data_IF_478624007031
#
_entry.id   IF_478624007031
#
_cell.length_a   1.000
_cell.length_b   1.000
_cell.length_c   1.000
_cell.angle_alpha   90.00
_cell.angle_beta   90.00
_cell.angle_gamma   90.00
#
_symmetry.space_group_name_H-M   'P 1'
#
loop_
_entity.id
_entity.type
_entity.pdbx_description
1 polymer ?
#
# COMPACT_ATOMS: atom_id res chain seq x y z
N UNK A 1 2.01 -31.12 2.27
CA UNK A 1 2.64 -30.48 3.90
C UNK A 1 1.72 -29.36 3.99
N UNK A 2 0.72 -29.41 5.01
CA UNK A 2 -0.19 -28.65 5.40
C UNK A 2 0.36 -28.09 6.15
N UNK A 3 0.41 -26.33 6.56
CA UNK A 3 0.99 -25.58 7.44
C UNK A 3 -0.49 -25.67 8.75
N UNK A 4 -0.42 -25.84 9.55
CA UNK A 4 -1.17 -25.17 10.90
C UNK A 4 -1.10 -24.11 11.20
N UNK A 5 -1.79 -23.32 11.16
CA UNK A 5 -1.76 -21.90 11.71
C UNK A 5 -3.08 -21.64 12.86
N UNK A 6 -2.18 -22.30 13.85
CA UNK A 6 -2.63 -21.55 15.25
C UNK A 6 -2.02 -22.88 16.74
N UNK A 7 -1.32 -22.14 17.26
CA UNK A 7 -1.00 -23.06 18.62
C UNK A 7 -1.80 -23.78 19.42
N UNK A 8 -2.60 -24.31 19.13
CA UNK A 8 -3.30 -25.37 19.61
C UNK A 8 -2.54 -26.91 19.51
N UNK A 9 -2.47 -27.40 20.39
CA UNK A 9 -1.67 -28.83 20.61
C UNK A 9 -2.59 -29.39 19.88
N UNK A 10 -2.12 -30.11 18.73
CA UNK A 10 -2.72 -30.97 17.82
C UNK A 10 -3.34 -32.18 18.39
N UNK A 11 -4.59 -32.19 18.27
CA UNK A 11 -5.55 -33.59 19.20
C UNK A 11 -4.40 -34.89 19.02
N UNK A 12 -4.91 -35.39 19.87
CA UNK A 12 -3.92 -36.93 20.73
C UNK A 12 -5.20 -37.96 19.76
N UNK A 13 -5.70 -37.38 18.16
CA UNK A 13 -6.57 -38.50 17.45
C UNK A 13 -6.03 -39.52 16.62
N UNK A 14 -6.15 -41.03 17.24
CA UNK A 14 -5.46 -42.05 16.50
C UNK A 14 -5.85 -41.39 15.18
N UNK A 15 -5.19 -41.95 14.22
CA UNK A 15 -5.28 -41.49 12.70
C UNK A 15 -6.62 -42.57 11.77
N UNK A 16 -6.68 -43.40 12.91
CA UNK A 16 -7.86 -44.59 12.49
C UNK A 16 -9.39 -43.97 12.65
N UNK A 17 -9.25 -43.02 13.59
CA UNK A 17 -10.32 -42.43 14.45
C UNK A 17 -10.45 -41.12 13.65
N UNK A 18 -10.32 -40.57 12.59
CA UNK A 18 -10.47 -39.07 11.66
C UNK A 18 -10.98 -40.04 10.79
N UNK A 19 -12.86 -38.76 10.95
CA UNK A 19 -13.63 -39.25 10.21
C UNK A 19 -13.14 -39.25 8.09
N UNK A 20 -13.04 -40.10 7.37
CA UNK A 20 -12.86 -40.84 6.20
C UNK A 20 -13.40 -39.50 5.45
N UNK A 21 -13.05 -38.66 5.23
CA UNK A 21 -13.23 -37.43 4.18
C UNK A 21 -13.06 -37.81 2.51
N UNK A 22 -14.18 -37.83 2.15
CA UNK A 22 -13.70 -38.11 0.39
C UNK A 22 -12.11 -37.14 -0.19
N UNK A 23 -11.66 -37.64 -0.53
CA UNK A 23 -10.26 -37.06 -1.15
C UNK A 23 -10.77 -35.95 -2.03
N UNK A 24 -10.54 -34.86 -1.92
CA UNK A 24 -10.84 -33.71 -2.76
C UNK A 24 -9.36 -33.50 -4.00
N UNK A 25 -9.83 -33.51 -5.30
CA UNK A 25 -9.37 -33.33 -6.22
C UNK A 25 -8.96 -31.93 -5.56
N UNK A 26 -7.35 -30.80 -5.24
CA UNK A 26 -7.03 -29.86 -5.29
C UNK A 26 -6.39 -29.38 -5.90
N UNK A 27 -5.62 -30.47 -7.25
CA UNK A 27 -4.99 -30.12 -8.50
C UNK A 27 -5.13 -31.28 -9.27
N UNK A 28 -5.07 -31.15 -10.43
CA UNK A 28 -5.95 -30.33 -11.61
C UNK A 28 -7.19 -30.18 -10.89
N UNK A 29 -8.13 -29.29 -10.83
CA UNK A 29 -9.59 -28.70 -10.84
C UNK A 29 -10.74 -29.53 -11.56
N UNK A 30 -11.47 -30.29 -11.08
CA UNK A 30 -12.00 -30.86 -12.44
C UNK A 30 -13.13 -29.50 -13.10
N UNK A 31 -12.41 -29.43 -13.52
CA UNK A 31 -13.04 -27.84 -14.91
C UNK A 31 -12.57 -26.47 -13.71
N UNK A 32 -12.81 -25.51 -14.49
CA UNK A 32 -12.18 -24.34 -14.34
C UNK A 32 -14.06 -23.81 -13.91
N UNK A 33 -14.21 -22.92 -13.05
CA UNK A 33 -15.46 -22.35 -12.57
C UNK A 33 -15.18 -21.30 -13.52
N UNK A 34 -16.86 -20.99 -13.63
CA UNK A 34 -17.09 -19.68 -15.08
C UNK A 34 -17.25 -18.76 -13.99
N UNK A 35 -16.11 -17.40 -14.04
CA UNK A 35 -16.37 -16.66 -13.16
C UNK A 35 -17.50 -15.68 -13.03
N UNK A 36 -17.78 -15.54 -12.00
CA UNK A 36 -19.15 -14.50 -12.28
C UNK A 36 -19.27 -13.02 -12.49
N UNK A 37 -18.32 -12.73 -13.19
CA UNK A 37 -18.08 -11.80 -14.72
C UNK A 37 -18.76 -11.98 -15.79
N UNK A 38 -19.31 -13.44 -16.48
CA UNK A 38 -19.63 -13.85 -17.38
C UNK A 38 -21.35 -13.19 -17.32
N UNK A 39 -21.74 -13.02 -17.91
CA UNK A 39 -23.19 -13.07 -17.74
C UNK A 39 -24.52 -14.37 -17.82
N UNK A 40 -25.35 -14.30 -16.71
CA UNK A 40 -26.22 -15.31 -16.55
C UNK A 40 -26.32 -16.26 -17.54
N UNK A 41 -27.16 -15.49 -18.89
CA UNK A 41 -27.64 -16.29 -19.85
C UNK A 41 -26.09 -17.29 -20.74
N UNK A 42 -24.51 -16.49 -20.73
CA UNK A 42 -23.31 -17.10 -21.56
C UNK A 42 -23.11 -18.16 -20.29
N UNK A 43 -23.37 -18.33 -19.22
CA UNK A 43 -22.96 -19.11 -17.81
C UNK A 43 -23.58 -20.29 -18.30
N UNK A 44 -25.22 -20.07 -18.86
CA UNK A 44 -25.99 -21.02 -18.59
C UNK A 44 -25.76 -21.90 -19.49
N UNK A 45 -25.53 -21.32 -20.94
CA UNK A 45 -25.69 -21.98 -22.17
C UNK A 45 -24.20 -22.87 -21.97
N UNK A 46 -22.97 -22.59 -21.63
CA UNK A 46 -21.56 -22.62 -21.52
C UNK A 46 -22.44 -24.27 -20.81
N UNK A 47 -22.64 -24.48 -19.22
CA UNK A 47 -22.63 -25.10 -18.43
C UNK A 47 -23.78 -26.13 -19.13
N UNK A 48 -24.29 -26.23 -20.22
CA UNK A 48 -25.63 -26.93 -20.83
C UNK A 48 -24.35 -27.59 -21.75
N UNK A 49 -23.71 -26.92 -22.55
CA UNK A 49 -22.62 -27.41 -23.38
C UNK A 49 -21.70 -28.41 -22.45
N UNK A 50 -21.40 -27.82 -21.67
CA UNK A 50 -20.56 -29.04 -20.92
C UNK A 50 -21.08 -30.43 -20.23
N UNK A 51 -22.56 -30.27 -20.11
CA UNK A 51 -23.48 -30.84 -19.92
C UNK A 51 -23.70 -32.17 -20.78
N UNK A 52 -23.90 -31.38 -21.76
CA UNK A 52 -23.72 -32.52 -23.52
C UNK A 52 -22.24 -33.42 -23.62
N UNK A 53 -21.66 -33.11 -23.69
CA UNK A 53 -20.08 -33.49 -23.33
C UNK A 53 -20.20 -34.71 -22.92
N UNK A 54 -20.41 -34.74 -21.13
CA UNK A 54 -20.56 -35.44 -20.01
C UNK A 54 -21.75 -36.25 -20.64
N UNK A 55 -22.77 -36.14 -20.88
CA UNK A 55 -23.85 -37.02 -21.44
C UNK A 55 -23.62 -37.91 -22.50
N UNK A 56 -22.44 -37.19 -23.45
CA UNK A 56 -21.66 -37.96 -24.74
C UNK A 56 -22.59 -37.78 -26.42
N UNK A 57 -23.43 -36.51 -25.77
CA UNK A 57 -23.91 -36.24 -26.88
C UNK A 57 -23.23 -34.83 -27.53
N UNK A 58 -22.70 -34.69 -28.78
CA UNK A 58 -21.68 -33.98 -29.19
C UNK A 58 -22.47 -32.84 -30.05
N UNK A 59 -23.58 -33.10 -30.47
CA UNK A 59 -24.32 -32.77 -30.93
C UNK A 59 -25.13 -31.22 -30.21
N UNK A 60 -25.48 -31.76 -29.02
CA UNK A 60 -25.92 -31.12 -28.12
C UNK A 60 -25.06 -29.90 -27.64
N UNK A 61 -23.63 -30.53 -26.83
CA UNK A 61 -22.68 -29.59 -26.84
C UNK A 61 -22.12 -28.25 -27.85
N UNK A 62 -22.22 -28.57 -29.05
CA UNK A 62 -22.44 -27.63 -30.47
C UNK A 62 -23.43 -26.83 -30.49
N UNK A 63 -24.80 -27.06 -30.50
CA UNK A 63 -25.95 -26.51 -30.10
C UNK A 63 -26.02 -25.32 -29.32
N UNK A 64 -25.27 -25.86 -28.17
CA UNK A 64 -25.18 -24.90 -26.72
C UNK A 64 -23.96 -23.60 -27.08
N UNK A 65 -23.23 -24.37 -27.87
CA UNK A 65 -21.70 -23.20 -28.12
C UNK A 65 -22.64 -22.43 -28.91
N UNK A 66 -23.25 -22.59 -29.93
CA UNK A 66 -23.99 -21.64 -30.69
C UNK A 66 -24.67 -20.85 -30.36
N UNK A 67 -25.54 -21.29 -29.41
CA UNK A 67 -26.36 -20.33 -28.36
C UNK A 67 -25.93 -19.55 -27.52
N UNK A 68 -24.75 -19.74 -27.24
CA UNK A 68 -23.42 -19.02 -26.25
C UNK A 68 -23.35 -17.93 -26.62
N UNK A 69 -22.60 -18.35 -28.52
CA UNK A 69 -22.46 -16.75 -28.92
C UNK A 69 -23.80 -16.16 -29.36
N UNK A 70 -24.46 -16.70 -29.74
CA UNK A 70 -25.87 -15.88 -29.59
C UNK A 70 -26.44 -14.87 -28.23
N UNK A 71 -25.92 -15.43 -27.15
CA UNK A 71 -26.39 -14.82 -25.84
C UNK A 71 -25.39 -13.87 -25.80
N UNK A 72 -23.67 -13.76 -25.95
CA UNK A 72 -22.63 -13.03 -25.95
C UNK A 72 -22.99 -11.74 -26.91
N UNK A 73 -23.65 -12.21 -28.54
CA UNK A 73 -23.83 -10.73 -28.84
C UNK A 73 -25.04 -10.26 -28.35
N UNK A 74 -26.23 -10.77 -27.79
CA UNK A 74 -27.41 -10.06 -26.95
C UNK A 74 -26.77 -9.48 -25.97
N UNK A 75 -25.51 -9.78 -25.08
CA UNK A 75 -25.30 -9.07 -23.94
C UNK A 75 -24.48 -8.11 -24.19
N UNK A 76 -23.75 -8.05 -25.30
CA UNK A 76 -23.15 -6.40 -25.87
C UNK A 76 -24.21 -5.76 -26.54
N UNK A 77 -25.28 -5.61 -26.27
CA UNK A 77 -26.12 -5.03 -26.71
C UNK A 77 -26.62 -5.61 -28.88
N UNK A 78 -26.09 -6.51 -29.34
CA UNK A 78 -26.08 -6.85 -31.43
C UNK A 78 -27.08 -7.24 -31.36
N UNK A 79 -28.08 -6.81 -31.80
CA UNK A 79 -29.47 -7.64 -32.49
C UNK A 79 -29.25 -8.13 -33.95
N UNK A 80 -28.42 -8.54 -34.04
CA UNK A 80 -27.55 -8.80 -35.46
C UNK A 80 -29.09 -9.64 -35.91
N UNK A 81 -29.38 -9.44 -37.71
CA UNK A 81 -30.75 -10.26 -38.59
C UNK A 81 -30.23 -11.56 -38.55
N UNK A 82 -28.68 -11.93 -38.50
CA UNK A 82 -28.08 -13.42 -38.40
C UNK A 82 -26.68 -12.99 -37.22
N UNK A 83 -26.46 -14.30 -36.91
CA UNK A 83 -25.44 -14.41 -35.83
C UNK A 83 -24.23 -14.31 -36.60
N UNK A 84 -23.83 -14.83 -37.97
CA UNK A 84 -23.07 -13.74 -39.21
C UNK A 84 -22.85 -12.69 -38.90
N UNK A 85 -23.81 -11.88 -38.78
CA UNK A 85 -23.50 -10.52 -39.13
C UNK A 85 -23.74 -9.73 -37.54
N UNK A 86 -23.99 -10.39 -36.28
CA UNK A 86 -23.83 -9.79 -35.22
C UNK A 86 -22.46 -9.80 -34.86
N UNK A 87 -21.69 -11.17 -34.96
CA UNK A 87 -20.06 -11.18 -34.88
C UNK A 87 -19.36 -10.04 -35.53
N UNK A 88 -19.63 -9.93 -37.06
CA UNK A 88 -19.11 -8.85 -37.27
C UNK A 88 -19.24 -7.29 -37.06
N UNK A 89 -20.65 -7.68 -36.49
CA UNK A 89 -20.77 -6.09 -35.59
C UNK A 89 -19.71 -6.31 -34.24
N UNK A 90 -19.96 -7.02 -33.55
CA UNK A 90 -19.20 -7.42 -32.39
C UNK A 90 -17.67 -7.47 -32.44
N UNK A 91 -17.05 -7.35 -33.54
CA UNK A 91 -15.85 -6.73 -34.00
C UNK A 91 -15.50 -5.24 -34.40
N UNK A 92 -16.44 -4.60 -35.10
CA UNK A 92 -16.51 -3.41 -35.45
C UNK A 92 -16.40 -2.86 -34.70
N UNK A 93 -17.37 -3.18 -33.42
CA UNK A 93 -17.65 -2.66 -32.51
C UNK A 93 -16.41 -2.39 -31.39
N UNK A 94 -15.12 -3.28 -31.87
CA UNK A 94 -13.90 -2.84 -31.18
C UNK A 94 -14.18 -3.85 -29.84
N UNK A 95 -15.20 -4.90 -30.16
CA UNK A 95 -15.30 -6.05 -28.79
C UNK A 95 -14.17 -7.37 -28.96
N UNK A 96 -14.07 -7.59 -29.99
CA UNK A 96 -13.38 -8.83 -30.58
C UNK A 96 -12.65 -8.65 -31.21
N UNK A 97 -11.41 -8.98 -31.64
CA UNK A 97 -10.06 -8.73 -32.79
C UNK A 97 -10.85 -9.49 -34.49
N UNK A 98 -10.08 -10.09 -34.84
CA UNK A 98 -10.17 -10.48 -36.38
C UNK A 98 -9.88 -12.03 -36.20
N UNK A 99 -8.58 -12.12 -35.16
CA UNK A 99 -8.75 -14.00 -34.95
C UNK A 99 -9.72 -14.22 -34.14
N UNK A 100 -9.81 -13.85 -33.21
CA UNK A 100 -11.34 -14.32 -32.23
C UNK A 100 -12.79 -14.18 -33.37
N UNK A 101 -12.82 -13.55 -34.49
CA UNK A 101 -13.90 -13.43 -35.27
C UNK A 101 -13.98 -14.89 -35.50
N UNK A 102 -12.47 -15.01 -36.35
CA UNK A 102 -12.65 -16.05 -37.23
C UNK A 102 -13.13 -17.70 -36.62
N UNK A 103 -12.69 -17.75 -35.23
CA UNK A 103 -13.06 -18.83 -33.91
C UNK A 103 -14.76 -18.60 -34.23
N UNK A 104 -14.86 -17.58 -33.23
CA UNK A 104 -16.48 -17.46 -33.69
C UNK A 104 -17.42 -18.00 -35.12
N UNK A 105 -16.84 -18.00 -36.43
CA UNK A 105 -17.49 -18.12 -37.48
C UNK A 105 -17.14 -19.34 -37.60
N UNK A 106 -16.08 -20.20 -37.41
CA UNK A 106 -15.76 -21.36 -37.40
C UNK A 106 -17.10 -22.45 -36.50
N UNK A 107 -16.84 -21.87 -35.24
CA UNK A 107 -17.97 -22.53 -34.04
C UNK A 107 -19.77 -21.81 -34.64
N UNK A 108 -19.93 -21.15 -35.26
CA UNK A 108 -21.18 -20.42 -35.55
C UNK A 108 -21.78 -21.72 -36.82
N UNK A 109 -20.50 -22.32 -37.71
CA UNK A 109 -20.73 -23.48 -38.72
C UNK A 109 -21.20 -24.37 -38.31
N UNK A 110 -19.86 -25.03 -37.29
CA UNK A 110 -20.17 -26.42 -36.56
C UNK A 110 -21.71 -26.28 -35.84
N UNK A 111 -22.15 -25.35 -35.37
CA UNK A 111 -23.57 -25.42 -35.43
C UNK A 111 -24.71 -25.29 -36.23
N UNK A 112 -24.33 -25.21 -37.19
CA UNK A 112 -24.85 -25.11 -38.09
C UNK A 112 -25.26 -26.48 -38.79
N UNK A 113 -23.96 -27.04 -39.08
CA UNK A 113 -23.89 -28.70 -39.23
C UNK A 113 -24.48 -29.56 -38.29
N UNK A 114 -24.13 -29.19 -37.01
CA UNK A 114 -24.92 -30.37 -36.01
C UNK A 114 -26.97 -30.00 -35.95
N UNK A 115 -27.07 -29.20 -36.46
CA UNK A 115 -28.56 -28.68 -36.33
C UNK A 115 -29.26 -29.10 -37.86
N UNK A 116 -28.55 -29.67 -38.61
CA UNK A 116 -29.59 -30.13 -39.94
C UNK A 116 -29.13 -31.88 -39.83
N UNK A 117 -30.66 -32.21 -40.17
CA UNK A 117 -30.73 -33.41 -40.08
C UNK A 117 -29.56 -34.12 -41.37
N UNK A 118 -28.82 -35.07 -41.11
CA UNK A 118 -28.27 -35.66 -42.90
C UNK A 118 -26.95 -35.08 -42.92
N UNK A 119 -26.11 -34.48 -42.13
CA UNK A 119 -24.47 -34.34 -42.19
C UNK A 119 -23.63 -35.57 -41.53
N UNK A 120 -22.54 -35.08 -41.67
CA UNK A 120 -21.71 -36.35 -41.45
C UNK A 120 -21.70 -36.02 -39.45
N UNK A 121 -21.59 -37.45 -38.65
CA UNK A 121 -21.81 -37.56 -37.65
C UNK A 121 -20.33 -36.76 -36.91
N UNK A 122 -20.81 -35.59 -36.42
CA UNK A 122 -20.14 -34.95 -35.44
C UNK A 122 -19.14 -35.73 -34.48
N UNK A 123 -18.23 -35.82 -34.81
CA UNK A 123 -17.12 -36.75 -33.53
C UNK A 123 -16.88 -36.29 -32.19
N UNK A 124 -16.86 -36.48 -30.78
CA UNK A 124 -16.67 -35.95 -29.06
C UNK A 124 -15.59 -35.06 -29.66
N UNK A 125 -14.63 -35.42 -30.21
CA UNK A 125 -13.33 -34.64 -30.22
C UNK A 125 -13.61 -33.17 -30.62
N UNK A 126 -14.32 -33.31 -32.24
CA UNK A 126 -14.59 -31.87 -32.55
C UNK A 126 -15.98 -30.60 -31.67
N UNK A 127 -16.73 -31.86 -30.84
CA UNK A 127 -17.30 -31.05 -30.00
C UNK A 127 -16.23 -30.56 -28.64
N UNK A 128 -15.53 -31.29 -28.32
CA UNK A 128 -14.54 -30.74 -27.03
C UNK A 128 -14.17 -29.60 -27.48
N UNK A 129 -13.05 -29.78 -28.73
CA UNK A 129 -12.46 -28.10 -29.20
C UNK A 129 -13.39 -27.31 -28.94
N UNK A 130 -14.91 -27.71 -30.02
CA UNK A 130 -15.76 -26.23 -29.85
C UNK A 130 -16.00 -25.78 -28.46
N UNK A 131 -16.60 -26.78 -27.39
CA UNK A 131 -16.76 -26.09 -26.09
C UNK A 131 -15.34 -25.18 -25.48
N UNK A 132 -14.19 -26.26 -25.61
CA UNK A 132 -12.83 -25.07 -24.99
C UNK A 132 -12.42 -23.88 -25.79
N UNK A 133 -13.15 -23.73 -26.83
CA UNK A 133 -12.61 -22.77 -27.92
C UNK A 133 -13.82 -21.38 -27.28
N UNK A 134 -14.82 -22.09 -27.11
CA UNK A 134 -15.96 -21.09 -26.32
C UNK A 134 -15.86 -20.71 -25.22
N UNK A 135 -15.51 -21.44 -24.96
CA UNK A 135 -14.60 -20.84 -23.08
C UNK A 135 -13.46 -19.90 -22.99
N UNK A 136 -12.60 -20.12 -23.97
CA UNK A 136 -11.73 -19.03 -24.00
C UNK A 136 -12.16 -18.15 -24.12
N UNK A 137 -12.85 -18.03 -25.83
CA UNK A 137 -13.61 -16.99 -26.51
C UNK A 137 -14.59 -16.00 -25.05
N UNK A 138 -15.34 -16.68 -24.44
CA UNK A 138 -15.93 -15.70 -23.10
C UNK A 138 -14.52 -15.26 -22.17
N UNK A 139 -13.85 -16.05 -21.36
CA UNK A 139 -12.62 -15.47 -20.82
C UNK A 139 -12.20 -14.45 -21.41
N UNK A 140 -11.78 -14.39 -23.09
CA UNK A 140 -11.02 -13.03 -23.40
C UNK A 140 -12.35 -11.95 -23.24
N UNK A 141 -13.69 -12.11 -23.44
CA UNK A 141 -14.38 -11.15 -23.58
C UNK A 141 -14.82 -10.30 -22.00
N UNK A 142 -15.01 -11.02 -20.73
CA UNK A 142 -15.68 -11.19 -20.25
C UNK A 142 -14.73 -11.37 -18.58
N UNK A 143 -13.35 -11.86 -19.05
CA UNK A 143 -12.40 -11.97 -17.94
C UNK A 143 -10.98 -10.88 -18.27
N UNK A 144 -10.33 -11.44 -19.14
CA UNK A 144 -9.08 -10.67 -19.88
C UNK A 144 -9.08 -9.21 -20.10
N UNK A 145 -10.77 -8.89 -20.89
CA UNK A 145 -10.44 -7.60 -21.87
C UNK A 145 -11.17 -6.46 -20.79
N UNK A 146 -11.91 -6.85 -19.71
CA UNK A 146 -11.86 -6.10 -18.49
C UNK A 146 -10.45 -5.79 -17.64
N UNK A 147 -9.86 -7.08 -17.53
CA UNK A 147 -8.62 -6.66 -16.44
C UNK A 147 -7.45 -6.18 -17.23
N UNK A 148 -7.23 -6.28 -18.57
CA UNK A 148 -6.61 -5.16 -19.66
C UNK A 148 -6.97 -3.74 -19.26
N UNK A 149 -8.15 -3.55 -19.65
CA UNK A 149 -8.22 -2.00 -19.86
C UNK A 149 -8.21 -1.53 -18.29
N UNK A 150 -8.86 -2.17 -16.83
CA UNK A 150 -8.30 -1.70 -15.66
C UNK A 150 -6.67 -1.66 -15.65
N UNK A 151 -5.83 -2.59 -15.87
CA UNK A 151 -4.60 -2.14 -16.49
C UNK A 151 -3.98 -1.39 -17.25
N UNK A 152 -4.67 -0.87 -18.18
CA UNK A 152 -3.99 0.34 -18.68
C UNK A 152 -4.83 1.30 -17.70
N UNK A 153 -5.57 1.48 -17.69
CA UNK A 153 -6.07 2.54 -16.27
C UNK A 153 -5.12 2.82 -15.44
N UNK A 154 -4.76 1.66 -14.83
CA UNK A 154 -4.02 1.87 -13.95
C UNK A 154 -2.51 2.52 -15.03
N UNK A 155 -2.18 2.14 -15.44
CA UNK A 155 -0.85 2.90 -16.70
C UNK A 155 -1.23 3.93 -16.93
N UNK A 156 -2.49 4.53 -17.53
CA UNK A 156 -2.17 5.74 -17.99
C UNK A 156 -2.61 7.04 -17.29
N UNK A 157 -3.02 6.43 -15.92
CA UNK A 157 -3.10 7.30 -14.62
C UNK A 157 -1.33 8.06 -14.42
N UNK A 158 -1.29 9.14 -15.09
CA UNK A 158 -0.12 10.06 -14.42
C UNK A 158 0.23 9.24 -13.29
N UNK A 159 1.79 8.67 -13.17
CA UNK A 159 2.05 8.29 -11.48
C UNK A 159 2.12 9.71 -10.60
N UNK A 160 0.87 9.40 -10.03
CA UNK A 160 0.68 10.42 -9.02
C UNK A 160 1.98 10.92 -8.41
N UNK A 161 2.55 12.29 -9.02
CA UNK A 161 3.41 13.14 -8.30
C UNK A 161 3.08 13.06 -6.95
N UNK A 162 3.92 12.29 -6.07
CA UNK A 162 3.88 11.98 -4.59
C UNK A 162 3.50 13.66 -3.99
N UNK A 163 2.11 13.49 -3.85
CA UNK A 163 1.58 14.44 -2.77
C UNK A 163 2.51 13.67 -1.40
N UNK A 164 3.59 13.67 -1.17
CA UNK A 164 4.17 13.87 0.44
C UNK A 164 2.93 14.51 1.17
N UNK A 165 2.48 13.39 1.66
CA UNK A 165 1.30 13.91 3.16
C UNK A 165 2.26 14.69 3.41
N UNK A 166 2.05 15.80 3.72
CA UNK A 166 3.15 16.84 4.83
C UNK A 166 3.59 15.97 5.69
N UNK A 167 4.83 15.29 5.87
CA UNK A 167 5.65 14.69 7.02
C UNK A 167 4.68 15.42 8.23
N UNK A 168 4.40 14.75 8.71
CA UNK A 168 3.71 15.17 10.18
C UNK A 168 4.40 14.55 11.18
N UNK A 169 5.17 15.37 11.60
CA UNK A 169 6.24 14.55 13.12
C UNK A 169 5.00 15.12 14.44
N UNK A 170 5.23 14.27 15.22
CA UNK A 170 4.88 14.67 17.03
C UNK A 170 4.92 15.88 17.39
N UNK A 171 6.01 16.69 16.82
CA UNK A 171 6.53 17.69 17.56
C UNK A 171 5.53 19.16 16.31
N UNK A 172 5.28 18.70 15.11
CA UNK A 172 4.48 19.31 14.39
C UNK A 172 2.94 19.38 14.68
N UNK A 173 2.47 17.83 15.42
CA UNK A 173 1.68 18.00 15.83
C UNK A 173 1.08 18.83 17.02
N UNK A 174 2.04 18.78 18.11
CA UNK A 174 2.37 19.18 19.73
C UNK A 174 2.28 21.28 19.02
N UNK A 175 2.96 21.13 18.27
CA UNK A 175 3.07 22.99 18.08
C UNK A 175 1.46 23.74 16.80
N UNK A 176 0.85 22.75 15.99
CA UNK A 176 -0.37 22.45 15.59
C UNK A 176 -1.54 22.85 16.57
N UNK A 177 -1.72 21.65 17.99
CA UNK A 177 -2.23 21.26 18.71
C UNK A 177 -2.60 23.04 20.09
N UNK A 178 -1.35 23.28 20.09
CA UNK A 178 -1.03 24.58 20.90
C UNK A 178 -1.03 26.05 19.98
N UNK A 179 -1.42 25.96 18.46
CA UNK A 179 -1.19 27.05 17.94
C UNK A 179 0.08 27.70 18.15
N UNK A 180 1.12 27.49 18.30
CA UNK A 180 2.56 27.84 18.41
C UNK A 180 3.21 27.77 16.86
N UNK A 181 3.11 29.14 15.97
CA UNK A 181 3.33 29.57 14.78
C UNK A 181 5.24 28.80 14.59
N UNK A 182 4.87 28.15 13.64
CA UNK A 182 6.45 27.27 13.22
C UNK A 182 6.22 27.19 11.64
N UNK A 183 7.38 27.20 10.91
CA UNK A 183 7.53 26.95 9.58
C UNK A 183 8.86 25.48 9.95
N UNK A 184 8.56 24.99 8.33
CA UNK A 184 8.98 23.72 7.82
C UNK A 184 10.00 23.76 7.08
N UNK A 185 10.96 23.17 7.15
CA UNK A 185 12.91 23.26 6.13
C UNK A 185 12.87 21.68 6.37
N UNK A 186 12.30 21.29 5.23
CA UNK A 186 12.96 19.96 4.55
C UNK A 186 14.60 20.25 4.06
N UNK A 187 15.15 19.21 4.21
CA UNK A 187 16.78 19.34 4.09
C UNK A 187 16.65 17.85 3.22
N UNK A 188 17.92 17.54 2.45
CA UNK A 188 17.96 16.17 2.04
C UNK A 188 18.69 15.50 2.96
N UNK A 189 18.28 14.56 3.25
CA UNK A 189 19.06 13.52 4.03
C UNK A 189 19.62 12.45 3.53
N UNK A 190 21.12 13.05 3.37
CA UNK A 190 22.25 11.58 3.02
C UNK A 190 22.82 10.75 4.26
N UNK A 191 22.59 9.63 4.71
CA UNK A 191 23.80 9.63 5.51
C UNK A 191 24.60 9.25 5.50
N UNK A 192 25.68 9.45 4.61
CA UNK A 192 26.58 9.72 4.05
C UNK A 192 27.27 11.11 4.60
N UNK A 193 26.31 12.18 3.94
CA UNK A 193 26.86 13.51 4.25
C UNK A 193 26.36 14.46 5.46
N UNK A 194 24.76 14.21 6.06
CA UNK A 194 24.08 14.87 6.77
C UNK A 194 24.19 14.19 8.17
N UNK A 195 25.69 13.66 8.69
CA UNK A 195 25.34 12.48 10.35
C UNK A 195 25.61 13.52 11.13
N UNK A 196 25.61 14.61 11.31
CA UNK A 196 25.81 16.01 12.29
C UNK A 196 24.94 17.38 12.02
N UNK A 197 24.14 17.82 13.53
CA UNK A 197 23.31 19.01 13.74
C UNK A 197 23.94 20.42 12.32
N UNK A 198 25.42 20.14 12.68
CA UNK A 198 26.37 21.38 11.93
C UNK A 198 26.17 20.98 10.35
N UNK A 199 26.25 19.47 9.75
CA UNK A 199 25.93 19.48 8.31
C UNK A 199 24.49 19.51 7.81
N UNK A 200 23.50 19.43 8.65
CA UNK A 200 21.94 19.88 8.76
C UNK A 200 22.26 21.71 8.26
N UNK A 201 22.73 22.28 9.42
CA UNK A 201 22.63 24.09 9.33
C UNK A 201 23.47 24.66 8.13
N UNK A 202 24.52 23.35 7.41
CA UNK A 202 24.93 23.78 6.45
C UNK A 202 24.23 23.79 5.01
N UNK A 203 23.45 22.52 5.09
CA UNK A 203 22.79 21.81 3.86
C UNK A 203 21.08 23.36 3.89
N UNK A 204 20.99 23.51 5.33
CA UNK A 204 19.62 24.75 5.33
C UNK A 204 20.00 25.86 5.46
N UNK A 205 21.59 26.43 5.17
CA UNK A 205 22.11 27.66 5.00
C UNK A 205 21.33 28.68 6.13
N UNK A 206 21.91 27.97 7.48
CA UNK A 206 21.64 28.85 8.79
C UNK A 206 22.71 28.72 9.59
N UNK A 207 22.64 29.82 10.46
CA UNK A 207 23.97 29.88 11.16
C UNK A 207 23.77 29.13 12.51
N UNK A 208 24.84 28.91 12.66
CA UNK A 208 25.32 27.56 14.16
C UNK A 208 24.12 28.64 15.07
N UNK A 209 24.54 29.34 15.60
CA UNK A 209 24.06 30.49 16.85
C UNK A 209 22.20 29.93 16.86
N UNK A 210 21.28 29.81 15.28
CA UNK A 210 20.16 29.23 15.29
C UNK A 210 19.51 27.98 15.58
N UNK A 211 20.86 27.44 15.30
CA UNK A 211 20.56 25.85 15.11
C UNK A 211 20.51 24.97 16.51
N UNK A 212 19.45 24.90 17.20
CA UNK A 212 19.51 24.52 18.66
C UNK A 212 19.29 22.65 18.72
N UNK A 213 20.23 22.32 19.86
CA UNK A 213 19.81 20.84 20.15
C UNK A 213 19.29 20.48 21.55
N UNK A 214 18.87 19.55 21.65
CA UNK A 214 18.23 19.03 22.50
C UNK A 214 18.95 18.30 23.33
N UNK A 215 19.50 17.95 24.46
CA UNK A 215 19.82 17.16 25.11
C UNK A 215 19.59 16.79 26.64
N UNK A 216 19.25 15.30 26.58
CA UNK A 216 18.73 14.87 28.20
C UNK A 216 19.58 15.04 29.45
N UNK A 217 19.69 15.22 30.63
CA UNK A 217 20.60 15.58 31.91
C UNK A 217 19.80 15.10 32.94
N UNK A 218 20.50 14.33 33.72
CA UNK A 218 19.64 13.36 35.42
C UNK A 218 20.73 14.41 36.28
N UNK A 219 19.52 15.33 37.47
CA UNK A 219 19.81 15.80 38.67
C UNK A 219 20.22 14.54 39.40
N UNK A 220 20.65 13.86 40.01
CA UNK A 220 20.02 12.88 40.60
C UNK A 220 19.50 11.39 39.66
N UNK A 221 18.16 11.38 40.14
CA UNK A 221 17.04 10.64 39.16
C UNK A 221 16.18 11.09 38.35
N UNK A 222 16.35 12.47 38.68
CA UNK A 222 15.16 13.08 37.71
C UNK A 222 15.66 13.95 35.99
N UNK A 223 14.82 13.57 35.05
CA UNK A 223 15.25 13.46 34.18
C UNK A 223 15.15 15.00 33.32
N UNK A 224 16.08 16.07 33.12
CA UNK A 224 15.90 17.11 32.40
C UNK A 224 16.45 17.81 31.35
N UNK A 225 15.98 18.87 30.60
CA UNK A 225 16.04 18.82 29.17
C UNK A 225 16.81 20.38 29.27
N UNK A 226 17.86 20.33 28.48
CA UNK A 226 19.08 21.26 28.17
C UNK A 226 18.64 21.43 26.71
N UNK A 227 18.53 22.50 26.51
CA UNK A 227 18.31 23.37 24.36
C UNK A 227 19.18 24.32 24.57
N UNK A 228 20.03 24.42 23.78
CA UNK A 228 20.96 25.29 23.59
C UNK A 228 21.54 25.45 21.99
N UNK A 229 22.42 26.14 21.47
CA UNK A 229 22.84 26.60 20.05
C UNK A 229 23.78 24.96 19.76
N UNK A 230 23.64 24.64 18.30
CA UNK A 230 24.82 23.79 18.08
C UNK A 230 26.33 23.91 19.15
N UNK A 231 26.60 25.49 18.39
CA UNK A 231 28.02 25.80 18.49
C UNK A 231 28.12 25.88 20.11
N UNK A 232 28.68 25.36 20.84
CA UNK A 232 28.69 25.21 22.21
C UNK A 232 28.61 24.35 23.19
N UNK A 233 28.97 23.68 24.12
CA UNK A 233 29.08 22.38 24.95
C UNK A 233 27.82 22.93 26.22
N UNK A 234 27.06 22.32 27.00
CA UNK A 234 26.61 22.11 27.83
C UNK A 234 27.25 22.35 28.97
N UNK A 235 26.99 23.46 29.80
CA UNK A 235 28.23 22.87 31.02
C UNK A 235 26.84 22.36 32.21
N UNK A 236 27.15 20.89 32.51
CA UNK A 236 26.88 20.81 33.50
C UNK A 236 26.67 21.51 34.67
N UNK A 237 27.21 21.97 35.33
CA UNK A 237 27.81 22.74 36.66
C UNK A 237 26.62 24.02 36.23
N UNK A 238 26.46 25.11 35.71
CA UNK A 238 25.42 26.05 35.20
C UNK A 238 24.12 25.33 35.21
N UNK A 239 23.90 24.05 34.60
CA UNK A 239 22.29 23.38 34.24
C UNK A 239 22.12 23.25 36.16
N UNK A 240 22.58 22.26 36.40
CA UNK A 240 22.86 22.41 37.89
C UNK A 240 22.49 23.35 38.74
N UNK A 241 22.71 24.03 38.77
CA UNK A 241 23.19 25.27 39.04
C UNK A 241 21.69 26.17 38.95
N UNK A 242 21.29 26.29 37.66
CA UNK A 242 19.99 27.03 37.15
C UNK A 242 18.98 25.82 37.81
N UNK A 243 18.93 24.16 38.18
CA UNK A 243 17.69 23.74 38.84
C UNK A 243 17.86 23.79 39.87
N UNK A 244 19.38 24.56 40.84
CA UNK A 244 19.14 24.37 42.02
C UNK A 244 19.62 22.52 42.85
N UNK A 245 20.36 22.26 41.64
CA UNK A 245 21.07 20.66 41.86
C UNK A 245 22.64 20.95 42.12
N UNK A 246 23.06 20.43 42.60
CA UNK A 246 24.37 20.05 42.98
C UNK A 246 25.24 19.72 41.89
N UNK A 247 24.64 18.73 41.14
CA UNK A 247 25.02 17.83 40.09
C UNK A 247 24.46 17.66 38.73
N UNK A 248 25.34 17.78 37.26
CA UNK A 248 24.11 16.83 36.30
C UNK A 248 24.73 16.34 35.52
N UNK A 249 24.59 15.54 35.26
CA UNK A 249 24.95 13.86 34.23
C UNK A 249 24.23 14.01 32.83
N UNK A 250 24.89 13.74 32.09
CA UNK A 250 24.64 13.69 30.54
C UNK A 250 23.56 12.21 30.17
N UNK A 251 22.59 12.04 30.13
CA UNK A 251 21.66 10.89 29.63
C UNK A 251 22.57 10.03 28.73
N UNK A 252 22.67 8.48 28.51
CA UNK A 252 23.04 8.13 27.75
C UNK A 252 21.97 8.03 26.53
N UNK A 253 22.71 7.37 25.22
CA UNK A 253 21.62 7.11 23.92
C UNK A 253 20.19 6.26 24.55
N UNK A 254 20.74 5.45 25.14
CA UNK A 254 20.09 4.22 25.41
C UNK A 254 18.86 5.01 26.34
N UNK A 255 18.99 6.05 27.36
CA UNK A 255 18.23 6.66 28.03
C UNK A 255 17.24 7.74 27.04
N UNK A 256 18.38 8.56 26.21
CA UNK A 256 17.36 9.15 25.66
C UNK A 256 16.18 8.64 24.56
N UNK A 257 17.06 7.25 23.86
CA UNK A 257 15.63 6.35 23.03
C UNK A 257 14.73 5.99 23.62
N UNK A 258 14.59 5.26 25.19
CA UNK A 258 13.78 5.10 26.01
C UNK A 258 12.42 6.30 26.81
N UNK A 259 12.72 7.57 26.81
CA UNK A 259 12.80 8.51 27.14
C UNK A 259 11.72 9.19 26.19
N UNK A 260 12.13 9.24 25.04
CA UNK A 260 11.75 10.13 23.73
C UNK A 260 11.32 8.72 22.78
N UNK A 261 10.22 7.94 23.42
CA UNK A 261 9.32 6.25 22.66
C UNK A 261 10.57 6.28 21.89
N UNK A 262 11.30 5.78 21.22
CA UNK A 262 12.29 5.37 20.21
C UNK A 262 12.53 6.78 19.59
N UNK A 263 12.34 7.86 19.76
CA UNK A 263 13.08 9.04 18.80
C UNK A 263 14.67 8.72 19.15
N UNK A 264 15.55 8.41 18.13
CA UNK A 264 17.11 8.63 18.03
C UNK A 264 17.38 9.82 18.32
N UNK A 265 18.38 9.72 18.46
CA UNK A 265 18.91 11.12 20.38
C UNK A 265 19.60 12.03 19.01
N UNK A 266 19.74 11.75 18.13
CA UNK A 266 19.87 13.31 17.21
C UNK A 266 19.20 13.68 16.27
N UNK A 267 17.98 13.06 16.22
CA UNK A 267 16.92 13.77 15.98
C UNK A 267 15.97 14.27 17.43
N UNK A 268 16.17 14.03 18.70
CA UNK A 268 15.82 14.55 19.38
C UNK A 268 14.87 16.19 19.07
N UNK A 269 13.39 16.59 19.43
CA UNK A 269 12.90 17.05 19.33
C UNK A 269 12.56 18.05 20.69
N UNK A 270 12.87 19.01 20.93
CA UNK A 270 12.33 19.74 22.46
C UNK A 270 11.06 19.97 23.02
N UNK A 271 10.15 19.48 21.80
CA UNK A 271 8.55 20.11 22.15
C UNK A 271 7.99 18.27 22.00
N UNK A 272 8.92 17.27 21.46
CA UNK A 272 8.03 15.78 21.21
C UNK A 272 8.32 15.07 22.27
N UNK A 273 8.46 15.14 23.35
CA UNK A 273 9.26 14.27 25.00
C UNK A 273 8.11 14.99 25.83
N UNK A 274 7.82 13.23 26.94
CA UNK A 274 7.14 13.40 27.70
C UNK A 274 7.80 14.98 28.59
N UNK A 275 6.67 15.32 29.41
CA UNK A 275 7.31 16.48 30.31
C UNK A 275 8.70 16.52 31.11
N UNK A 276 9.82 17.48 30.88
CA UNK A 276 10.55 17.26 31.27
C UNK A 276 10.89 19.40 31.88
N UNK A 277 11.52 18.95 33.15
CA UNK A 277 11.99 20.49 33.27
C UNK A 277 13.29 20.69 32.43
N UNK A 278 12.62 22.36 31.53
CA UNK A 278 13.67 22.18 30.40
C UNK A 278 14.29 23.31 30.80
N UNK A 279 15.40 23.96 30.20
CA UNK A 279 16.27 25.50 30.51
C UNK A 279 16.42 25.29 29.14
N UNK A 280 16.51 26.71 28.45
CA UNK A 280 16.84 27.61 27.09
C UNK A 280 17.67 27.78 27.28
N UNK A 281 19.33 27.68 26.84
CA UNK A 281 20.43 29.27 27.02
C UNK A 281 19.55 30.37 26.94
N UNK A 282 20.72 31.18 27.61
CA UNK A 282 20.05 32.55 27.04
C UNK A 282 21.20 33.05 25.57
N UNK A 283 21.69 32.43 24.90
CA UNK A 283 22.24 32.91 23.52
C UNK A 283 21.09 32.28 22.98
N UNK A 284 20.63 31.17 22.90
CA UNK A 284 19.45 30.67 21.70
C UNK A 284 18.11 31.94 22.05
N UNK A 285 18.21 31.91 23.46
CA UNK A 285 16.49 33.17 23.52
C UNK A 285 16.76 34.29 23.08
N UNK A 286 17.67 34.64 22.97
CA UNK A 286 18.26 36.20 21.87
C UNK A 286 18.27 36.30 20.72
N UNK A 287 17.79 35.06 19.95
CA UNK A 287 17.86 35.12 18.66
C UNK A 287 16.29 35.14 17.93
N UNK A 288 16.04 36.06 16.64
CA UNK A 288 14.63 36.06 16.01
C UNK A 288 14.12 35.23 15.90
N UNK A 289 14.68 33.81 15.71
CA UNK A 289 14.39 32.63 15.46
C UNK A 289 15.14 31.60 15.50
N UNK A 290 14.64 30.66 15.71
CA UNK A 290 15.67 29.28 15.97
C UNK A 290 15.42 27.95 14.99
N UNK A 291 16.22 26.97 14.99
CA UNK A 291 15.68 25.51 14.41
C UNK A 291 15.78 24.48 14.95
N UNK A 292 14.61 24.00 15.49
CA UNK A 292 14.79 22.67 16.06
C UNK A 292 14.77 21.45 15.03
N UNK A 293 14.82 19.90 15.61
CA UNK A 293 14.28 18.74 15.15
C UNK A 293 13.51 18.45 15.35
N UNK A 294 12.97 18.37 14.08
CA UNK A 294 11.51 17.92 13.99
C UNK A 294 10.64 16.61 14.82
N UNK A 295 11.80 15.80 15.28
CA UNK A 295 11.64 14.46 15.46
C UNK A 295 12.04 13.32 14.41
N UNK A 296 12.65 13.60 13.64
CA UNK A 296 12.95 13.09 12.48
C UNK A 296 13.90 13.18 11.44
N UNK A 297 14.85 12.88 10.88
CA UNK A 297 15.83 13.07 9.39
C UNK A 297 14.98 13.67 8.34
N UNK A 298 15.94 14.74 8.07
CA UNK A 298 15.46 15.29 6.31
C UNK A 298 14.37 16.77 6.54
N UNK A 299 13.99 16.81 8.07
CA UNK A 299 13.00 18.04 8.54
C UNK A 299 13.50 18.80 9.40
N UNK A 300 13.44 20.07 9.53
CA UNK A 300 14.05 21.23 10.86
C UNK A 300 12.72 21.81 11.18
N UNK A 301 12.36 22.31 12.13
CA UNK A 301 11.16 23.32 12.61
C UNK A 301 11.74 24.34 12.62
N UNK A 302 11.29 25.40 12.16
CA UNK A 302 11.81 27.27 12.76
C UNK A 302 10.83 27.31 13.42
N UNK A 303 11.05 28.58 14.28
CA UNK A 303 10.21 28.84 15.35
C UNK A 303 10.24 29.99 16.40
N UNK A 304 9.69 30.92 16.81
CA UNK A 304 10.52 32.34 17.49
C UNK A 304 10.68 31.12 19.28
N UNK A 305 11.94 31.84 19.64
CA UNK A 305 12.85 31.05 21.50
C UNK A 305 11.31 31.38 21.75
N UNK A 306 10.73 32.51 22.14
CA UNK A 306 9.86 32.83 23.02
C UNK A 306 8.17 31.64 22.46
N UNK A 307 8.13 31.55 21.81
CA UNK A 307 6.88 30.28 21.35
C UNK A 307 7.39 28.99 21.81
N UNK A 308 8.96 28.40 21.93
CA UNK A 308 9.93 27.27 22.24
C UNK A 308 9.27 27.47 23.65
N UNK A 309 9.91 28.19 24.34
CA UNK A 309 9.55 29.05 25.82
C UNK A 309 8.47 28.32 26.09
N UNK A 310 7.53 28.98 26.27
CA UNK A 310 6.11 28.33 26.15
C UNK A 310 5.62 27.25 25.99
N UNK A 311 5.76 26.39 24.56
CA UNK A 311 5.26 25.33 24.36
C UNK A 311 5.73 24.53 24.93
N UNK A 312 7.15 24.49 25.82
CA UNK A 312 7.84 23.71 26.32
C UNK A 312 8.08 23.99 28.03
N UNK A 313 7.51 25.12 28.60
CA UNK A 313 7.52 25.56 29.87
C UNK A 313 9.13 25.52 30.42
N UNK A 314 10.13 25.99 28.69
CA UNK A 314 11.54 26.14 29.38
C UNK A 314 11.66 27.49 30.28
N UNK A 315 12.72 27.64 31.00
CA UNK A 315 13.23 29.31 31.89
C UNK A 315 14.52 29.18 31.01
N UNK A 316 14.90 30.30 31.16
CA UNK A 316 16.11 30.88 30.50
C UNK A 316 17.20 30.71 31.19
N UNK A 317 18.28 30.70 31.19
CA UNK A 317 19.69 30.46 32.18
C UNK A 317 20.81 30.10 30.86
N UNK A 318 22.02 30.88 31.24
CA UNK A 318 23.48 30.71 30.62
C UNK A 318 23.67 28.95 30.92
N UNK A 319 23.47 28.38 29.93
CA UNK A 319 24.37 26.66 30.02
C UNK A 319 24.78 26.03 28.72
N UNK A 320 25.94 27.03 28.47
CA UNK A 320 26.41 26.61 27.74
C UNK A 320 28.24 27.62 27.57
N UNK A 321 28.96 26.35 27.32
CA UNK A 321 30.60 26.76 27.33
C UNK A 321 31.55 26.18 26.29
#
# INVERSE_FOLDING_TARGET
MMLLLSGEPAPDADPDDLPARPAEVLWPSRGREIGEQVPVLVRAELTQARAGLRAGSAAAAVLHVRRLLEAVCADHGITGRTLFHALRELRSAGRIDGWLLSWAEELRELGNEAAHLGTAPLTRQEAADAVELAEAFIDYLYVFSPKYRDFQVRRARPARKSRSTPIETTAMRILRKTRTPFAVHPYPHDPAHTKSRAAVALALGVPPPRMLKAVVLYLGHHAVLAIAAIEGRIDENALAAAFGAGAARVATRADVERIGEAIAADVLSPVALPYLPSVLDAGAAGQDSVYIPSGRHGLELELAPQDLIRVTSARTASIVK
#
